data_IF_403453172022
#
_entry.id   IF_403453172022
#
_cell.length_a   1.000
_cell.length_b   1.000
_cell.length_c   1.000
_cell.angle_alpha   90.00
_cell.angle_beta   90.00
_cell.angle_gamma   90.00
#
_symmetry.space_group_name_H-M   'P 1'
#
loop_
_entity.id
_entity.type
_entity.pdbx_description
1 polymer ?
#
# COMPACT_ATOMS: atom_id res chain seq x y z
N UNK A 1 -63.96 32.08 -6.03
CA UNK A 1 -64.29 30.75 -6.54
C UNK A 1 -63.04 30.62 -7.51
N UNK A 2 -61.80 29.65 -6.88
CA UNK A 2 -60.92 28.97 -7.82
C UNK A 2 -60.18 27.58 -6.88
N UNK A 3 -60.50 27.17 -7.68
CA UNK A 3 -60.26 25.63 -7.43
C UNK A 3 -58.51 24.79 -8.20
N UNK A 4 -58.14 24.32 -7.24
CA UNK A 4 -57.03 23.52 -8.17
C UNK A 4 -56.08 23.10 -6.95
N UNK A 5 -56.37 21.71 -6.08
CA UNK A 5 -55.32 21.42 -5.26
C UNK A 5 -54.72 19.82 -5.84
N UNK A 6 -53.57 20.41 -5.84
CA UNK A 6 -52.67 18.72 -5.78
C UNK A 6 -51.47 18.52 -5.18
N UNK A 7 -51.77 17.97 -3.87
CA UNK A 7 -50.92 17.48 -2.75
C UNK A 7 -49.84 16.45 -3.29
N UNK A 8 -48.57 17.11 -3.11
CA UNK A 8 -47.58 16.09 -3.28
C UNK A 8 -47.44 15.35 -2.19
N UNK A 9 -47.82 14.08 -2.51
CA UNK A 9 -47.58 12.72 -1.81
C UNK A 9 -46.20 12.58 -1.71
N UNK A 10 -45.78 13.21 -0.30
CA UNK A 10 -44.21 12.40 -0.38
C UNK A 10 -43.90 10.76 -0.10
N UNK A 11 -43.72 10.35 -1.37
CA UNK A 11 -43.57 9.06 -1.46
C UNK A 11 -42.74 8.39 -0.38
N UNK A 12 -43.03 8.03 0.78
CA UNK A 12 -41.75 7.21 2.12
C UNK A 12 -41.83 6.23 1.25
N UNK A 13 -40.21 6.33 1.14
CA UNK A 13 -39.63 4.85 0.62
C UNK A 13 -40.40 3.77 1.42
N UNK A 14 -40.39 2.32 0.47
CA UNK A 14 -41.16 1.00 1.02
C UNK A 14 -39.93 0.46 1.98
N UNK A 15 -40.23 0.16 2.81
CA UNK A 15 -39.64 -0.72 3.91
C UNK A 15 -38.70 -2.21 3.30
N UNK A 16 -39.17 -2.47 2.09
CA UNK A 16 -38.61 -3.31 1.02
C UNK A 16 -37.47 -2.80 0.19
N UNK A 17 -37.36 -0.96 0.25
CA UNK A 17 -36.30 -0.52 -0.52
C UNK A 17 -34.96 -0.13 0.60
N UNK A 18 -35.64 0.16 2.05
CA UNK A 18 -34.38 0.50 3.30
C UNK A 18 -33.72 -0.79 3.22
N UNK A 19 -34.38 -2.15 3.17
CA UNK A 19 -33.83 -3.22 3.48
C UNK A 19 -33.39 -4.09 2.51
N UNK A 20 -33.21 -3.38 1.77
CA UNK A 20 -31.91 -4.01 0.44
C UNK A 20 -31.19 -2.86 -0.04
N UNK A 21 -31.05 -2.03 0.56
CA UNK A 21 -30.05 -0.30 1.04
C UNK A 21 -29.05 -0.89 1.83
N UNK A 22 -29.49 -1.34 3.44
CA UNK A 22 -28.81 -1.94 4.27
C UNK A 22 -28.30 -3.54 4.20
N UNK A 23 -28.95 -4.00 3.15
CA UNK A 23 -27.79 -5.26 2.96
C UNK A 23 -27.00 -5.32 1.88
N UNK A 24 -27.27 -4.11 1.44
CA UNK A 24 -26.13 -4.34 0.04
C UNK A 24 -24.98 -3.18 0.97
N UNK A 25 -25.36 -2.40 1.79
CA UNK A 25 -24.31 -1.59 2.53
C UNK A 25 -23.61 -2.67 3.44
N UNK A 26 -23.77 -3.78 4.18
CA UNK A 26 -23.85 -4.50 5.12
C UNK A 26 -22.94 -5.31 3.97
N UNK A 27 -23.31 -5.67 2.96
CA UNK A 27 -22.11 -6.46 2.31
C UNK A 27 -20.67 -5.95 1.68
N UNK A 28 -20.36 -4.68 1.73
CA UNK A 28 -19.94 -3.47 1.30
C UNK A 28 -18.99 -3.56 2.16
N UNK A 29 -19.62 -3.38 3.74
CA UNK A 29 -18.77 -3.41 4.64
C UNK A 29 -17.34 -4.74 4.84
N UNK A 30 -18.17 -5.87 5.12
CA UNK A 30 -17.39 -7.02 4.84
C UNK A 30 -16.55 -7.28 3.91
N UNK A 31 -16.43 -6.46 2.55
CA UNK A 31 -15.54 -6.98 1.36
C UNK A 31 -14.13 -6.40 1.84
N UNK A 32 -13.30 -6.82 1.28
CA UNK A 32 -12.00 -6.73 0.99
C UNK A 32 -11.81 -5.39 0.97
N UNK A 33 -11.04 -4.82 2.04
CA UNK A 33 -10.82 -3.05 1.37
C UNK A 33 -10.05 -3.12 0.54
N UNK A 34 -9.92 -1.77 -0.23
CA UNK A 34 -9.12 -1.56 -1.61
C UNK A 34 -7.89 -1.17 -0.95
N UNK A 35 -7.86 -0.42 0.06
CA UNK A 35 -6.66 -0.02 0.70
C UNK A 35 -5.72 -0.88 0.93
N UNK A 36 -4.13 -0.33 0.66
CA UNK A 36 -2.83 -1.03 0.77
C UNK A 36 -2.50 -1.21 2.50
N UNK A 37 -2.03 -2.18 3.03
CA UNK A 37 -1.49 -2.06 4.53
C UNK A 37 -0.72 -1.12 4.87
N UNK A 38 0.10 -0.52 4.22
CA UNK A 38 0.95 0.89 4.31
C UNK A 38 -0.22 1.87 4.53
N UNK A 39 -1.73 2.35 3.64
CA UNK A 39 -2.49 3.25 3.91
C UNK A 39 -2.91 2.53 5.25
N UNK A 40 -3.57 1.70 5.77
CA UNK A 40 -4.08 1.30 6.78
C UNK A 40 -3.15 1.22 8.15
N UNK A 41 -2.16 1.06 8.30
CA UNK A 41 -1.48 1.34 9.70
C UNK A 41 -0.93 2.42 9.55
N UNK A 42 -0.65 3.16 8.49
CA UNK A 42 -0.84 5.01 8.80
C UNK A 42 -1.86 5.59 9.34
N UNK A 43 -3.02 5.19 9.06
CA UNK A 43 -4.23 5.93 9.62
C UNK A 43 -4.36 5.29 11.31
N UNK A 44 -4.23 3.61 11.29
CA UNK A 44 -3.99 3.66 12.93
C UNK A 44 -3.04 4.15 13.54
N UNK A 45 -1.90 4.42 12.93
CA UNK A 45 -0.86 5.41 13.98
C UNK A 45 -1.03 6.70 14.27
N UNK A 46 -1.53 7.56 13.27
CA UNK A 46 -1.95 8.64 12.64
C UNK A 46 -3.67 9.15 13.67
N UNK A 47 -3.93 7.73 13.98
CA UNK A 47 -5.41 8.30 14.82
C UNK A 47 -4.84 8.11 16.24
N UNK A 48 -3.61 7.71 16.88
CA UNK A 48 -3.20 7.78 18.05
C UNK A 48 -2.92 9.19 18.78
N UNK A 49 -3.23 9.81 19.73
CA UNK A 49 -2.32 11.38 20.09
C UNK A 49 -1.17 11.38 20.17
N UNK A 50 -0.37 10.24 20.25
CA UNK A 50 1.18 10.15 20.17
C UNK A 50 2.13 9.99 18.92
N UNK A 51 0.80 9.41 18.04
CA UNK A 51 1.36 9.78 16.00
C UNK A 51 2.40 8.05 16.72
N UNK A 52 2.17 7.04 17.82
CA UNK A 52 2.51 5.83 17.74
C UNK A 52 2.18 5.10 18.49
N UNK A 53 1.43 3.44 18.13
CA UNK A 53 0.91 2.41 18.68
C UNK A 53 1.42 1.08 18.66
N UNK A 54 1.08 0.54 19.39
CA UNK A 54 1.64 -1.07 19.73
C UNK A 54 1.19 -1.55 18.39
N UNK A 55 2.20 -2.71 18.23
CA UNK A 55 1.89 -3.70 17.04
C UNK A 55 0.23 -4.95 17.14
N UNK A 56 -0.05 -4.73 18.57
CA UNK A 56 -1.46 -5.12 19.05
C UNK A 56 -2.47 -4.20 18.52
N UNK A 57 -2.28 -3.13 19.18
CA UNK A 57 -3.46 -1.93 18.92
C UNK A 57 -3.65 -2.01 17.50
N UNK A 58 -2.92 -2.14 16.76
CA UNK A 58 -2.76 -1.72 15.38
C UNK A 58 -3.40 -2.72 14.68
N UNK A 59 -3.66 -3.90 15.20
CA UNK A 59 -4.50 -5.16 14.90
C UNK A 59 -6.13 -4.98 15.31
N UNK A 60 -6.19 -4.34 16.28
CA UNK A 60 -7.25 -4.09 16.92
C UNK A 60 -8.06 -3.11 16.47
N UNK A 61 -7.35 -1.95 16.21
CA UNK A 61 -7.71 -0.82 14.93
C UNK A 61 -8.15 -1.07 13.47
N UNK A 62 -7.62 -2.00 12.99
CA UNK A 62 -7.54 -2.22 11.91
C UNK A 62 -9.02 -3.35 11.88
N UNK A 63 -9.41 -4.15 12.63
CA UNK A 63 -10.54 -4.85 12.76
C UNK A 63 -11.49 -4.01 12.97
N UNK A 64 -11.62 -3.25 13.77
CA UNK A 64 -12.91 -2.21 13.92
C UNK A 64 -13.22 -1.28 12.72
N UNK A 65 -12.13 -0.67 12.08
CA UNK A 65 -12.49 0.11 10.72
C UNK A 65 -12.30 -0.83 9.77
N UNK A 66 -12.42 -2.55 9.43
CA UNK A 66 -12.43 -2.80 8.21
C UNK A 66 -12.96 -4.45 8.69
N UNK A 67 -14.21 -4.40 8.67
CA UNK A 67 -14.83 -5.60 9.71
C UNK A 67 -14.43 -7.13 8.93
N UNK A 68 -13.92 -7.04 7.78
CA UNK A 68 -13.60 -7.84 6.62
C UNK A 68 -12.53 -8.49 7.61
N UNK A 69 -11.61 -7.68 8.27
CA UNK A 69 -10.45 -8.89 8.87
C UNK A 69 -10.88 -9.22 10.06
N UNK A 70 -11.72 -9.00 11.09
CA UNK A 70 -12.62 -9.83 12.25
C UNK A 70 -13.07 -10.81 11.82
N UNK A 71 -13.51 -11.03 10.74
CA UNK A 71 -13.93 -12.02 10.30
C UNK A 71 -13.52 -13.83 9.80
N UNK A 72 -12.45 -12.96 9.44
CA UNK A 72 -11.39 -13.55 8.73
C UNK A 72 -10.74 -14.81 9.64
N UNK A 73 -11.21 -16.36 8.94
CA UNK A 73 -10.49 -17.01 10.24
C UNK A 73 -8.82 -17.35 9.95
N UNK A 74 -8.31 -16.59 9.25
CA UNK A 74 -6.63 -16.98 8.80
C UNK A 74 -5.84 -15.97 9.35
N UNK A 75 -4.97 -15.79 10.28
CA UNK A 75 -4.22 -14.94 10.75
C UNK A 75 -3.29 -14.84 9.71
N UNK A 76 -3.25 -14.89 8.42
CA UNK A 76 -2.53 -14.45 7.49
C UNK A 76 -1.50 -12.71 6.81
N UNK A 77 -3.34 -12.09 7.14
CA UNK A 77 -3.31 -10.66 7.27
C UNK A 77 -1.89 -10.01 8.24
N UNK A 78 -2.56 -10.54 9.73
CA UNK A 78 -1.17 -9.94 10.59
C UNK A 78 -0.15 -10.64 10.48
N UNK A 79 0.62 -11.15 9.40
CA UNK A 79 1.83 -11.30 8.71
C UNK A 79 1.94 -10.32 7.84
N UNK A 80 1.33 -10.25 7.15
CA UNK A 80 1.31 -8.88 6.18
C UNK A 80 1.77 -7.77 6.91
N UNK A 81 0.73 -7.71 8.14
CA UNK A 81 0.94 -6.15 8.72
C UNK A 81 2.48 -6.05 9.16
N UNK A 82 2.78 -7.30 10.23
CA UNK A 82 3.78 -7.09 10.52
C UNK A 82 5.35 -6.87 9.46
N UNK A 83 5.57 -7.91 8.31
CA UNK A 83 5.84 -7.70 7.25
C UNK A 83 6.16 -6.06 6.63
N UNK A 84 5.01 -5.09 6.78
CA UNK A 84 5.07 -3.66 6.12
C UNK A 84 5.69 -2.92 7.51
N UNK A 85 5.55 -3.78 8.50
CA UNK A 85 6.34 -2.40 9.60
C UNK A 85 7.85 -2.65 9.78
N UNK A 86 8.14 -3.94 8.98
CA UNK A 86 9.75 -3.67 8.97
C UNK A 86 10.43 -3.67 7.54
N UNK A 87 9.61 -3.88 6.50
CA UNK A 87 9.71 -3.41 5.45
C UNK A 87 9.81 -2.00 4.69
N UNK A 88 8.94 -1.27 5.11
CA UNK A 88 8.84 0.10 5.08
C UNK A 88 9.24 0.70 5.62
N UNK A 89 10.09 2.05 5.50
CA UNK A 89 11.07 2.90 5.89
C UNK A 89 10.59 4.04 6.42
N UNK A 90 8.87 4.02 6.02
CA UNK A 90 8.22 5.16 6.54
C UNK A 90 7.38 4.49 8.15
N UNK A 91 7.54 3.50 8.46
CA UNK A 91 7.21 2.74 10.00
C UNK A 91 8.84 2.70 9.99
N UNK A 92 8.73 3.15 11.83
CA UNK A 92 10.04 3.02 12.78
C UNK A 92 9.67 2.59 13.76
N UNK A 93 10.33 1.35 14.62
CA UNK A 93 10.17 1.46 15.57
C UNK A 93 11.03 2.19 16.50
N UNK A 94 9.80 2.18 17.43
CA UNK A 94 10.40 3.63 19.18
C UNK A 94 10.72 2.94 20.26
N UNK A 95 10.11 3.74 21.07
CA UNK A 95 10.64 3.28 22.55
C UNK A 95 9.64 1.89 22.72
N UNK A 96 10.55 0.91 23.51
CA UNK A 96 9.80 -0.24 24.25
C UNK A 96 8.08 0.12 25.06
N UNK A 97 7.30 -0.27 24.88
CA UNK A 97 6.12 0.03 26.03
C UNK A 97 6.30 0.24 27.36
N UNK A 98 5.72 0.76 28.12
CA UNK A 98 6.37 1.37 29.47
C UNK A 98 5.59 0.10 30.51
N UNK A 99 4.38 -1.09 29.91
CA UNK A 99 4.27 -2.53 30.01
C UNK A 99 4.87 -3.71 29.84
N UNK A 100 6.08 -3.20 28.82
CA UNK A 100 7.28 -4.04 28.34
C UNK A 100 6.59 -5.02 27.33
N UNK A 101 5.46 -5.01 26.88
CA UNK A 101 4.86 -5.82 25.91
C UNK A 101 5.15 -5.64 24.61
N UNK A 102 6.50 -5.34 24.10
CA UNK A 102 6.94 -4.71 22.56
C UNK A 102 7.26 -3.51 22.89
N UNK A 103 7.66 -2.81 21.36
CA UNK A 103 7.94 -1.86 20.81
C UNK A 103 6.50 -0.86 20.55
N UNK A 104 6.73 0.48 20.53
CA UNK A 104 5.55 0.92 19.92
C UNK A 104 6.02 1.39 18.18
N UNK A 105 5.16 1.65 17.17
CA UNK A 105 5.83 1.78 16.36
C UNK A 105 5.18 3.26 15.79
N UNK A 106 5.87 3.95 14.93
CA UNK A 106 5.61 5.31 14.56
C UNK A 106 5.43 5.50 13.22
N UNK A 107 5.12 6.94 12.52
CA UNK A 107 5.80 7.09 11.14
C UNK A 107 7.27 7.89 11.13
N UNK A 108 8.09 7.77 10.55
CA UNK A 108 9.28 8.33 10.09
C UNK A 108 8.76 9.99 9.95
N UNK A 109 9.50 10.61 10.11
CA UNK A 109 9.27 12.23 10.16
C UNK A 109 9.03 12.73 8.34
N UNK A 110 9.71 12.23 7.50
CA UNK A 110 9.76 12.19 6.05
C UNK A 110 8.49 11.93 5.25
N UNK A 111 7.89 10.95 6.04
CA UNK A 111 6.86 10.56 5.31
C UNK A 111 5.52 10.84 6.09
N UNK A 112 5.39 11.66 7.48
CA UNK A 112 4.46 11.77 8.25
C UNK A 112 3.79 13.14 7.02
N UNK A 113 4.34 14.45 6.73
CA UNK A 113 3.42 15.44 6.29
C UNK A 113 2.52 14.38 5.37
N UNK A 114 3.28 13.71 4.31
CA UNK A 114 2.31 13.25 3.62
C UNK A 114 1.43 12.16 3.63
N UNK A 115 1.49 11.48 4.67
CA UNK A 115 0.86 10.38 4.83
C UNK A 115 -0.61 11.70 6.25
N UNK A 116 -0.30 12.30 6.65
CA UNK A 116 -1.57 13.57 7.13
C UNK A 116 -2.32 14.24 5.83
N UNK A 117 -1.37 14.54 4.72
CA UNK A 117 -2.41 14.55 3.73
C UNK A 117 -2.88 13.51 2.90
N UNK A 118 -3.16 12.39 3.28
CA UNK A 118 -3.76 11.31 2.90
C UNK A 118 -2.72 10.58 1.47
N UNK A 119 -1.58 10.80 1.25
CA UNK A 119 -0.77 10.41 0.16
C UNK A 119 0.42 9.29 0.79
N UNK A 120 -0.24 8.15 0.47
CA UNK A 120 0.29 7.11 1.30
C UNK A 120 0.77 5.91 0.26
N UNK A 121 1.23 6.91 -1.11
CA UNK A 121 1.51 5.87 -2.25
C UNK A 121 3.16 6.17 -1.95
N UNK A 122 3.95 5.04 -2.08
CA UNK A 122 5.24 4.52 -1.60
C UNK A 122 6.27 5.23 -3.07
N UNK A 123 5.44 5.74 -3.85
CA UNK A 123 5.83 5.92 -5.24
C UNK A 123 5.93 7.31 -6.08
N UNK A 124 5.86 8.25 -5.96
CA UNK A 124 6.05 9.43 -6.41
C UNK A 124 7.70 9.72 -6.41
N UNK A 125 8.31 9.37 -5.20
CA UNK A 125 9.88 9.56 -4.87
C UNK A 125 10.91 8.98 -5.93
N UNK A 126 10.68 7.70 -6.10
CA UNK A 126 11.45 6.40 -6.79
C UNK A 126 11.40 6.91 -7.78
N UNK A 127 10.07 7.52 -8.53
CA UNK A 127 9.87 7.92 -10.16
C UNK A 127 10.72 8.85 -10.21
N UNK A 128 10.80 9.88 -9.49
CA UNK A 128 11.64 11.48 -9.77
C UNK A 128 13.01 11.21 -9.43
N UNK A 129 13.28 10.31 -8.43
CA UNK A 129 14.86 9.79 -8.66
C UNK A 129 15.09 9.26 -9.45
N UNK A 130 14.73 8.48 -10.15
CA UNK A 130 14.96 7.38 -11.40
C UNK A 130 15.48 8.65 -12.81
N UNK A 131 14.19 9.53 -12.79
CA UNK A 131 14.36 10.54 -14.11
C UNK A 131 15.34 11.55 -13.62
N UNK A 132 15.49 11.86 -12.63
CA UNK A 132 16.76 13.15 -11.82
C UNK A 132 18.12 12.62 -12.13
N UNK A 133 18.46 10.97 -12.78
CA UNK A 133 19.53 10.41 -12.68
C UNK A 133 19.97 9.91 -13.74
N UNK A 134 18.80 9.64 -14.49
CA UNK A 134 19.47 9.25 -16.20
C UNK A 134 19.28 10.12 -17.11
N UNK A 135 19.80 11.93 -16.87
CA UNK A 135 19.97 12.50 -17.86
C UNK A 135 21.47 12.52 -18.01
N UNK A 136 22.34 12.13 -17.36
CA UNK A 136 23.45 12.32 -17.34
C UNK A 136 24.55 10.96 -18.17
N UNK A 137 24.05 9.68 -18.48
CA UNK A 137 24.88 8.27 -19.19
C UNK A 137 24.78 8.79 -20.77
N UNK A 138 25.92 9.39 -21.06
CA UNK A 138 25.93 9.30 -22.56
C UNK A 138 26.26 8.04 -22.79
N UNK A 139 25.87 6.99 -23.92
CA UNK A 139 25.75 5.94 -24.42
C UNK A 139 27.39 5.63 -24.37
N UNK A 140 27.93 4.61 -23.39
CA UNK A 140 29.65 4.19 -23.60
C UNK A 140 29.88 3.42 -25.36
N UNK A 141 31.07 3.89 -25.88
CA UNK A 141 30.93 3.62 -27.36
C UNK A 141 30.78 2.17 -27.38
N UNK A 142 31.62 0.99 -26.52
CA UNK A 142 31.61 -0.64 -27.10
C UNK A 142 30.31 -0.92 -27.48
N UNK A 143 29.35 0.18 -27.21
CA UNK A 143 27.80 -0.27 -27.48
C UNK A 143 27.05 -0.10 -29.24
N UNK A 144 28.22 0.72 -29.72
CA UNK A 144 27.97 0.53 -31.16
C UNK A 144 29.28 0.15 -32.33
N UNK A 145 28.88 -1.11 -32.45
CA UNK A 145 30.03 -1.59 -33.46
C UNK A 145 28.97 -3.13 -34.05
N UNK A 146 27.71 -3.17 -35.18
CA UNK A 146 27.20 -4.21 -35.41
C UNK A 146 27.97 -4.23 -37.03
N UNK A 147 29.22 -4.21 -37.12
CA UNK A 147 29.81 -4.84 -38.50
C UNK A 147 31.45 -5.36 -38.16
N UNK A 148 31.58 -6.48 -38.19
CA UNK A 148 32.87 -7.01 -38.44
C UNK A 148 32.77 -8.62 -38.39
N UNK A 149 32.66 -8.47 -39.97
CA UNK A 149 32.59 -9.91 -40.46
C UNK A 149 33.95 -10.98 -39.64
N UNK A 150 33.92 -12.29 -39.21
CA UNK A 150 34.33 -13.64 -38.87
C UNK A 150 34.85 -13.92 -39.63
N UNK A 151 36.08 -13.92 -40.33
CA UNK A 151 36.39 -14.84 -41.10
C UNK A 151 36.84 -15.79 -40.87
N UNK A 152 36.79 -17.05 -40.74
CA UNK A 152 36.78 -18.66 -40.99
C UNK A 152 37.60 -18.93 -41.77
N UNK A 153 39.46 -18.60 -41.31
CA UNK A 153 40.48 -19.34 -42.62
C UNK A 153 41.78 -19.29 -41.57
N UNK A 154 41.64 -20.59 -41.58
CA UNK A 154 42.75 -21.76 -41.31
C UNK A 154 44.54 -20.84 -41.30
N UNK A 155 45.27 -22.05 -40.25
CA UNK A 155 46.15 -22.75 -40.56
C UNK A 155 47.32 -23.17 -39.20
N UNK A 156 46.83 -24.92 -39.04
CA UNK A 156 47.82 -26.13 -39.12
C UNK A 156 49.18 -25.42 -38.78
N UNK A 157 49.34 -26.34 -37.66
CA UNK A 157 51.05 -26.84 -37.77
C UNK A 157 51.46 -27.24 -36.38
N UNK A 158 51.41 -28.76 -36.35
CA UNK A 158 52.28 -29.53 -35.74
C UNK A 158 52.69 -30.45 -34.63
N UNK A 159 52.54 -30.89 -34.31
CA UNK A 159 53.13 -32.70 -34.00
C UNK A 159 54.14 -32.97 -33.33
N UNK A 160 53.54 -33.76 -32.02
CA UNK A 160 54.04 -35.08 -31.43
C UNK A 160 55.55 -34.35 -30.70
N UNK A 161 55.75 -35.06 -29.32
CA UNK A 161 56.45 -36.34 -28.88
C UNK A 161 56.33 -37.01 -27.23
N UNK A 162 55.69 -38.32 -27.70
CA UNK A 162 55.69 -39.78 -26.70
C UNK A 162 55.05 -39.70 -25.03
#
# INVERSE_FOLDING_TARGET
MNPQDSGYLSSSPSNEQMYSQSVHNSKKLHAKPEESYVAMIARAILSSPNYQMLLVDIYEWIMHQYPYFATSQTKAWRNSIRHNLSLNECFIRQKKSENGRGYYWGIHPASLDAFVRGDFRRRQARLRAKHANHSSMQPMPWMMNTDLSYDYSMQQGQTYTY
#
